data_IF_765796384641
#
_entry.id   IF_765796384641
#
_cell.length_a   1.000
_cell.length_b   1.000
_cell.length_c   1.000
_cell.angle_alpha   90.00
_cell.angle_beta   90.00
_cell.angle_gamma   90.00
#
_symmetry.space_group_name_H-M   'P 1'
#
loop_
_entity.id
_entity.type
_entity.pdbx_description
1 polymer ?
#
# COMPACT_ATOMS: atom_id res chain seq x y z
N UNK A 1 11.37 11.33 6.72
CA UNK A 1 12.26 11.98 5.13
C UNK A 1 13.01 11.45 4.11
N UNK A 2 14.64 10.71 4.86
CA UNK A 2 15.14 10.29 4.41
C UNK A 2 15.01 8.57 3.13
N UNK A 3 14.08 8.12 4.05
CA UNK A 3 13.41 6.75 3.79
C UNK A 3 12.77 7.24 2.17
N UNK A 4 11.67 8.48 2.10
CA UNK A 4 11.16 9.02 1.34
C UNK A 4 12.01 9.49 0.10
N UNK A 5 13.26 9.76 0.21
CA UNK A 5 14.05 9.94 -0.45
C UNK A 5 14.52 8.46 -1.69
N UNK A 6 14.21 7.35 -1.11
CA UNK A 6 14.92 6.50 -2.11
C UNK A 6 13.69 6.12 -2.87
N UNK A 7 11.99 6.20 -2.46
CA UNK A 7 11.06 5.77 -3.23
C UNK A 7 11.08 7.10 -4.42
N UNK A 8 11.21 8.29 -4.30
CA UNK A 8 11.31 9.32 -5.51
C UNK A 8 12.29 8.97 -6.29
N UNK A 9 13.82 8.48 -5.83
CA UNK A 9 14.49 8.25 -6.76
C UNK A 9 14.24 7.38 -7.52
N UNK A 10 13.63 6.25 -7.01
CA UNK A 10 13.28 4.55 -7.75
C UNK A 10 12.11 4.90 -8.55
N UNK A 11 11.06 5.90 -8.29
CA UNK A 11 9.88 6.54 -9.34
C UNK A 11 10.63 6.91 -10.24
N UNK A 12 11.50 8.22 -10.00
CA UNK A 12 12.15 9.47 -10.60
C UNK A 12 13.18 8.17 -11.97
N UNK A 13 13.76 7.27 -11.76
CA UNK A 13 14.48 6.50 -12.60
C UNK A 13 13.65 5.92 -13.54
N UNK A 14 12.68 4.94 -12.97
CA UNK A 14 11.90 4.12 -13.50
C UNK A 14 11.03 5.16 -14.52
N UNK A 15 10.39 6.40 -14.19
CA UNK A 15 10.09 7.52 -15.33
C UNK A 15 10.74 7.86 -16.45
N UNK A 16 12.36 8.43 -16.33
CA UNK A 16 13.46 8.10 -17.38
C UNK A 16 13.47 7.22 -18.11
N UNK A 17 13.55 5.73 -17.52
CA UNK A 17 13.85 4.52 -18.41
C UNK A 17 12.39 4.27 -19.25
N UNK A 18 10.71 4.75 -18.78
CA UNK A 18 9.94 4.86 -19.46
C UNK A 18 9.82 5.63 -20.43
N UNK A 19 10.11 6.49 -19.86
CA UNK A 19 10.32 7.63 -21.25
C UNK A 19 11.16 7.43 -22.38
N UNK A 20 12.54 6.94 -22.09
CA UNK A 20 13.29 6.66 -23.08
C UNK A 20 12.81 5.40 -24.02
N UNK A 21 11.90 4.66 -23.14
CA UNK A 21 11.50 3.19 -23.70
C UNK A 21 10.50 3.90 -24.75
N UNK A 22 9.76 4.75 -24.49
CA UNK A 22 8.75 5.66 -25.65
C UNK A 22 9.08 6.04 -26.72
N UNK A 23 10.08 6.66 -26.40
CA UNK A 23 11.00 7.93 -27.53
C UNK A 23 11.53 7.00 -28.56
N UNK A 24 12.20 5.55 -27.81
CA UNK A 24 12.55 4.53 -29.11
C UNK A 24 11.64 4.07 -29.93
N UNK A 25 10.14 4.12 -29.35
CA UNK A 25 8.98 4.03 -30.81
C UNK A 25 8.73 5.06 -32.19
N UNK A 26 9.64 6.13 -31.38
CA UNK A 26 9.12 7.62 -32.13
C UNK A 26 10.11 7.30 -33.39
N UNK A 27 9.59 7.71 -34.48
CA UNK A 27 10.30 7.99 -35.73
C UNK A 27 11.20 9.25 -35.48
N UNK A 28 12.11 8.99 -36.03
CA UNK A 28 13.50 10.29 -36.48
C UNK A 28 13.00 11.18 -37.76
N UNK A 29 13.25 12.16 -37.21
CA UNK A 29 12.75 12.94 -38.60
C UNK A 29 14.00 13.43 -39.42
N UNK A 30 15.63 13.68 -39.09
CA UNK A 30 16.50 13.34 -39.81
C UNK A 30 17.75 13.42 -39.49
N UNK A 31 18.84 12.76 -39.79
CA UNK A 31 20.28 12.50 -38.61
C UNK A 31 19.99 12.29 -37.73
N UNK A 32 19.07 11.25 -37.53
CA UNK A 32 18.91 10.51 -36.42
C UNK A 32 17.84 11.38 -34.69
N UNK A 33 17.87 12.52 -35.35
CA UNK A 33 17.23 13.71 -34.37
C UNK A 33 15.68 13.70 -34.11
N UNK A 34 15.35 13.63 -32.91
CA UNK A 34 13.61 13.31 -32.84
C UNK A 34 13.26 14.91 -32.74
N UNK A 35 11.90 14.95 -32.92
CA UNK A 35 10.97 16.36 -32.88
C UNK A 35 11.21 16.17 -31.09
N UNK A 36 11.23 17.74 -31.21
CA UNK A 36 11.41 18.14 -30.04
C UNK A 36 9.89 18.00 -29.73
N UNK A 37 8.76 18.37 -29.98
CA UNK A 37 7.86 18.81 -29.79
C UNK A 37 6.86 17.04 -29.39
N UNK A 38 7.27 15.95 -30.14
CA UNK A 38 7.09 14.71 -29.80
C UNK A 38 8.00 14.08 -28.72
N UNK A 39 9.22 14.72 -28.28
CA UNK A 39 9.84 14.05 -27.06
C UNK A 39 9.41 14.61 -25.67
N UNK A 40 9.12 16.04 -26.00
CA UNK A 40 7.82 16.61 -24.98
C UNK A 40 6.84 15.85 -24.38
N UNK A 41 5.75 15.92 -25.50
CA UNK A 41 4.75 15.01 -26.06
C UNK A 41 4.86 13.24 -25.02
N UNK A 42 5.63 12.75 -25.37
CA UNK A 42 5.91 11.48 -24.51
C UNK A 42 6.21 11.76 -23.26
N UNK A 43 7.16 12.69 -23.00
CA UNK A 43 7.24 12.39 -21.68
C UNK A 43 6.07 13.08 -20.58
N UNK A 44 4.82 14.12 -20.93
CA UNK A 44 3.83 14.50 -20.49
C UNK A 44 3.48 12.97 -20.30
N UNK A 45 3.03 12.11 -21.17
CA UNK A 45 2.41 11.20 -21.43
C UNK A 45 3.09 9.73 -20.62
N UNK A 46 4.49 9.31 -20.69
CA UNK A 46 5.06 8.87 -19.45
C UNK A 46 4.55 9.12 -17.94
N UNK A 47 4.61 10.90 -17.97
CA UNK A 47 4.37 11.15 -16.46
C UNK A 47 3.32 11.00 -16.05
N UNK A 48 2.04 11.60 -16.76
CA UNK A 48 1.23 11.09 -16.41
C UNK A 48 0.50 9.91 -16.31
N UNK A 49 0.59 9.20 -17.10
CA UNK A 49 0.59 7.47 -16.53
C UNK A 49 0.90 6.82 -15.42
N UNK A 50 2.38 7.52 -15.04
CA UNK A 50 3.03 6.88 -13.76
C UNK A 50 2.95 8.03 -12.54
N UNK A 51 2.49 9.06 -12.82
CA UNK A 51 1.53 9.83 -11.64
C UNK A 51 0.37 9.12 -11.22
N UNK A 52 -0.76 8.84 -12.49
CA UNK A 52 -1.81 8.08 -12.22
C UNK A 52 -1.71 6.45 -11.76
N UNK A 53 -0.73 5.67 -11.73
CA UNK A 53 -0.68 4.23 -11.24
C UNK A 53 -0.15 4.74 -9.82
N UNK A 54 0.91 5.75 -9.40
CA UNK A 54 1.34 6.08 -8.17
C UNK A 54 0.17 6.39 -7.15
N UNK A 55 -0.76 7.29 -7.50
CA UNK A 55 -2.18 7.67 -7.16
C UNK A 55 -3.08 6.72 -6.65
N UNK A 56 -3.23 5.91 -7.88
CA UNK A 56 -3.99 4.22 -7.59
C UNK A 56 -3.21 3.38 -6.94
N UNK A 57 -1.86 3.69 -6.67
CA UNK A 57 -1.25 2.65 -5.89
C UNK A 57 -1.87 2.11 -4.46
N UNK A 58 -2.66 3.39 -3.94
CA UNK A 58 -2.73 3.65 -2.61
C UNK A 58 -4.00 3.01 -2.37
N UNK A 59 -5.06 2.77 -3.06
CA UNK A 59 -5.77 2.09 -2.90
C UNK A 59 -6.03 0.39 -3.12
N UNK A 60 -4.81 0.48 -3.33
CA UNK A 60 -4.50 -1.30 -3.52
C UNK A 60 -3.09 -1.70 -2.06
N UNK A 61 -2.99 -0.66 -0.92
CA UNK A 61 -2.00 -1.09 0.11
C UNK A 61 -2.90 -1.26 1.22
N UNK A 62 -2.56 -1.99 2.04
CA UNK A 62 -2.81 -2.58 3.19
C UNK A 62 -2.72 -0.93 4.61
N UNK A 63 -4.06 -0.51 5.18
CA UNK A 63 -4.01 0.38 5.86
C UNK A 63 -2.93 1.38 6.80
N UNK A 64 -2.40 -0.60 7.36
CA UNK A 64 -1.39 -0.48 8.64
C UNK A 64 -0.42 -0.98 7.84
N UNK A 65 0.64 -0.68 8.77
CA UNK A 65 2.52 -1.10 8.14
C UNK A 65 2.78 -1.18 6.62
N UNK A 66 2.37 0.11 6.11
CA UNK A 66 2.70 -0.13 4.65
C UNK A 66 3.72 0.31 4.67
N UNK A 67 4.69 -0.59 4.08
CA UNK A 67 5.93 -0.78 3.40
C UNK A 67 6.32 -0.14 1.63
N UNK A 68 7.45 -0.15 1.62
CA UNK A 68 7.98 -0.09 0.18
C UNK A 68 7.87 -1.22 -0.98
N UNK A 69 7.46 -2.17 -0.84
CA UNK A 69 7.29 -3.67 -1.32
C UNK A 69 6.37 -3.79 -1.54
N UNK A 70 5.08 -3.51 -0.71
CA UNK A 70 3.73 -3.29 -0.64
C UNK A 70 3.49 -2.25 -1.83
N UNK A 71 3.87 -1.36 -1.84
CA UNK A 71 3.72 0.04 -2.54
C UNK A 71 3.83 -0.15 -4.05
N UNK A 72 4.92 -0.97 -4.10
CA UNK A 72 5.54 -1.29 -5.46
C UNK A 72 4.72 -2.26 -5.97
N UNK A 73 4.12 -2.97 -5.04
CA UNK A 73 3.31 -4.29 -5.69
C UNK A 73 2.32 -4.02 -6.23
N UNK A 74 1.17 -2.65 -4.87
CA UNK A 74 0.18 -2.01 -5.48
C UNK A 74 0.66 -1.47 -6.79
N UNK A 75 1.43 -1.01 -7.29
CA UNK A 75 1.83 -0.51 -8.43
C UNK A 75 2.02 -1.48 -9.96
N UNK A 76 2.39 -2.16 -9.92
CA UNK A 76 2.71 -3.33 -10.68
C UNK A 76 0.89 -3.84 -11.01
N UNK A 77 0.04 -4.14 -9.61
CA UNK A 77 -1.56 -4.47 -9.58
C UNK A 77 -2.38 -3.63 -10.70
N UNK A 78 -2.14 -2.15 -10.42
CA UNK A 78 -2.82 -0.94 -10.97
C UNK A 78 -2.50 -1.70 -12.33
N UNK A 79 -1.13 -1.29 -13.20
CA UNK A 79 -1.05 -0.84 -14.33
C UNK A 79 -1.13 -2.38 -14.70
N UNK A 80 -1.56 -3.43 -13.99
CA UNK A 80 -1.92 -5.16 -14.92
C UNK A 80 -3.53 -4.78 -14.78
N UNK A 81 -4.25 -4.14 -14.13
CA UNK A 81 -5.32 -3.90 -14.53
C UNK A 81 -6.34 -3.12 -15.04
N UNK A 82 -5.21 -2.26 -15.74
CA UNK A 82 -5.90 -1.00 -16.61
C UNK A 82 -4.92 -1.27 -17.79
N UNK A 83 -3.90 -1.92 -17.68
CA UNK A 83 -2.94 -2.10 -19.34
C UNK A 83 -2.53 -3.50 -19.01
N UNK A 84 -2.94 -4.09 -19.71
CA UNK A 84 -2.66 -5.76 -19.08
C UNK A 84 -0.94 -6.22 -20.03
N UNK A 85 -1.18 -5.51 -21.30
CA UNK A 85 -0.17 -5.91 -21.98
C UNK A 85 1.25 -5.39 -21.98
N UNK A 86 1.60 -4.69 -20.97
CA UNK A 86 2.83 -3.79 -20.20
C UNK A 86 3.25 -3.17 -21.47
N UNK A 87 2.99 -2.60 -22.92
CA UNK A 87 3.36 -2.11 -24.08
C UNK A 87 5.21 -1.79 -23.95
N UNK A 88 4.73 -0.65 -23.00
CA UNK A 88 5.65 -0.09 -22.90
C UNK A 88 6.85 -0.65 -21.93
N UNK A 89 6.76 -1.26 -21.25
CA UNK A 89 7.73 -2.00 -20.31
C UNK A 89 7.17 -1.12 -18.80
N UNK A 90 6.55 -0.52 -18.32
CA UNK A 90 5.87 -0.16 -17.15
C UNK A 90 6.59 -0.47 -16.12
N UNK A 91 6.26 -2.01 -15.91
CA UNK A 91 6.59 -2.53 -14.85
C UNK A 91 7.61 -3.28 -14.48
N UNK A 92 8.43 -3.44 -15.98
CA UNK A 92 9.62 -4.02 -16.34
C UNK A 92 10.37 -2.81 -15.54
N UNK A 93 10.47 -1.76 -15.97
CA UNK A 93 11.22 -0.49 -15.51
C UNK A 93 11.29 -0.32 -13.86
N UNK A 94 10.07 -0.51 -13.18
CA UNK A 94 9.67 -0.22 -11.79
C UNK A 94 10.21 -1.73 -11.34
N UNK A 95 10.12 -2.60 -11.61
CA UNK A 95 10.90 -4.24 -11.07
C UNK A 95 12.46 -3.69 -10.71
N UNK A 96 12.74 -2.75 -12.27
CA UNK A 96 14.59 -2.92 -12.19
C UNK A 96 14.46 -2.06 -11.29
N UNK A 97 14.42 -1.05 -11.29
CA UNK A 97 14.67 0.29 -10.51
C UNK A 97 14.63 -0.17 -8.96
N UNK A 98 13.25 -0.81 -8.80
CA UNK A 98 13.14 -0.34 -7.00
C UNK A 98 14.31 -1.32 -6.78
N UNK A 99 14.16 -2.49 -7.53
CA UNK A 99 15.80 -3.11 -6.44
C UNK A 99 17.03 -2.95 -6.80
N UNK A 100 17.05 -1.99 -7.60
CA UNK A 100 18.30 -1.15 -7.71
C UNK A 100 18.46 -0.54 -6.30
N UNK A 101 17.63 -0.13 -5.37
CA UNK A 101 17.21 0.25 -3.85
C UNK A 101 17.29 -0.99 -3.36
N UNK A 102 17.13 -2.01 -3.35
CA UNK A 102 17.17 -2.70 -2.56
C UNK A 102 15.35 -2.67 -2.01
N UNK A 103 14.67 -2.55 -2.99
CA UNK A 103 13.21 -3.00 -2.42
C UNK A 103 12.65 -3.79 -4.19
N UNK A 104 12.51 -4.97 -3.25
CA UNK A 104 11.62 -6.36 -3.58
C UNK A 104 10.03 -5.87 -3.93
N UNK A 105 9.61 -6.72 -4.77
CA UNK A 105 7.58 -6.96 -4.56
C UNK A 105 7.33 -7.59 -2.79
N UNK A 106 6.55 -7.38 -2.48
CA UNK A 106 5.99 -8.30 -1.40
C UNK A 106 6.25 -9.71 -1.25
N UNK A 107 6.13 -10.40 -0.30
CA UNK A 107 6.44 -11.42 -0.07
C UNK A 107 4.84 -12.16 -0.02
N UNK A 108 4.09 -11.83 -0.12
CA UNK A 108 2.27 -11.98 -0.75
C UNK A 108 2.06 -12.29 -1.91
N UNK A 109 2.94 -11.00 -2.97
CA UNK A 109 2.57 -11.06 -4.13
C UNK A 109 2.75 -12.25 -5.11
N UNK A 110 2.17 -12.46 -6.37
CA UNK A 110 2.74 -13.66 -7.31
C UNK A 110 3.66 -13.22 -7.82
N UNK A 111 4.13 -14.43 -8.64
CA UNK A 111 5.46 -13.97 -9.29
C UNK A 111 6.06 -13.38 -10.13
N UNK A 112 5.21 -12.25 -10.70
CA UNK A 112 5.14 -11.09 -11.44
C UNK A 112 5.31 -9.64 -10.71
N UNK A 113 5.35 -9.80 -9.32
CA UNK A 113 4.85 -8.80 -8.68
C UNK A 113 4.11 -8.20 -7.65
N UNK A 114 2.44 -8.81 -8.70
CA UNK A 114 1.34 -7.79 -8.87
C UNK A 114 0.36 -8.83 -7.34
N UNK A 115 -0.06 -7.93 -6.67
CA UNK A 115 -1.11 -8.69 -5.38
C UNK A 115 -1.68 -9.75 -6.30
N UNK A 116 -1.84 -11.18 -5.33
CA UNK A 116 -2.80 -12.37 -5.87
C UNK A 116 -4.06 -12.14 -5.70
N UNK A 117 -4.38 -12.57 -6.52
CA UNK A 117 -6.17 -12.41 -6.62
C UNK A 117 -6.54 -13.24 -5.87
N UNK A 118 -7.73 -13.37 -4.77
CA UNK A 118 -8.35 -13.93 -4.05
C UNK A 118 -9.19 -15.10 -4.65
N UNK A 119 -8.55 -16.36 -4.11
CA UNK A 119 -9.59 -17.55 -4.37
C UNK A 119 -10.32 -17.94 -3.64
N UNK A 120 -10.68 -17.46 -2.41
CA UNK A 120 -11.40 -17.43 -1.26
C UNK A 120 -12.81 -17.62 -1.53
N UNK A 121 -13.67 -18.84 -1.07
CA UNK A 121 -14.76 -18.70 -1.01
C UNK A 121 -15.53 -18.03 -0.07
N UNK A 122 -16.16 -16.87 -0.74
CA UNK A 122 -16.86 -15.60 0.70
C UNK A 122 -18.47 -16.16 0.52
N UNK A 123 -18.80 -15.77 1.71
CA UNK A 123 -20.18 -15.80 1.92
C UNK A 123 -20.75 -14.68 1.54
N UNK A 124 -21.65 -14.37 0.51
CA UNK A 124 -22.35 -13.09 0.16
C UNK A 124 -23.68 -13.29 0.56
N UNK A 125 -24.46 -14.48 0.93
CA UNK A 125 -26.17 -14.45 1.31
C UNK A 125 -26.55 -13.65 1.98
N UNK A 126 -25.82 -13.10 3.04
CA UNK A 126 -26.34 -12.27 4.02
C UNK A 126 -26.10 -10.63 3.94
N UNK A 127 -25.20 -10.48 3.04
CA UNK A 127 -24.99 -9.35 2.51
C UNK A 127 -25.92 -8.23 1.50
N UNK A 128 -26.06 -7.21 1.32
CA UNK A 128 -26.82 -6.58 0.68
C UNK A 128 -25.83 -5.76 -0.21
N UNK A 129 -25.26 -6.28 -1.71
CA UNK A 129 -24.53 -5.67 -2.55
C UNK A 129 -24.48 -4.58 -2.85
N UNK A 130 -25.86 -3.97 -2.86
CA UNK A 130 -25.61 -2.52 -3.37
C UNK A 130 -25.63 -1.40 -1.85
N UNK A 131 -25.80 -1.73 -0.68
CA UNK A 131 -25.51 -1.03 0.39
C UNK A 131 -23.94 -1.12 0.61
N UNK A 132 -23.31 -3.03 0.43
CA UNK A 132 -21.95 -2.89 1.00
C UNK A 132 -21.13 -2.40 0.16
N UNK A 133 -21.39 -1.59 -1.06
CA UNK A 133 -20.53 -0.80 -1.77
C UNK A 133 -20.63 0.46 -1.28
N UNK A 134 -21.35 0.98 -0.69
CA UNK A 134 -21.44 2.52 0.32
C UNK A 134 -21.19 2.49 1.91
N UNK A 135 -21.69 1.55 2.41
CA UNK A 135 -22.04 1.29 3.67
C UNK A 135 -21.17 0.74 4.58
N UNK A 136 -20.68 1.12 5.33
CA UNK A 136 -19.96 0.60 6.45
C UNK A 136 -19.82 -0.15 7.27
N UNK A 137 -21.09 -0.33 7.68
CA UNK A 137 -21.88 -1.23 8.36
C UNK A 137 -22.38 -2.30 7.95
N UNK A 138 -22.72 -2.47 6.85
CA UNK A 138 -22.98 -3.26 5.79
C UNK A 138 -21.52 -4.30 5.07
N UNK A 139 -20.82 -3.34 5.15
CA UNK A 139 -18.97 -3.56 4.73
C UNK A 139 -18.53 -4.63 5.90
N UNK A 140 -18.66 -3.87 7.22
CA UNK A 140 -18.57 -4.52 8.63
C UNK A 140 -19.21 -6.12 8.48
N UNK A 141 -20.83 -6.11 8.41
CA UNK A 141 -21.17 -7.28 8.41
C UNK A 141 -20.70 -8.16 7.70
N UNK A 142 -20.30 -8.01 6.20
CA UNK A 142 -19.36 -8.76 5.34
C UNK A 142 -18.37 -9.06 5.77
N UNK A 143 -17.27 -8.47 6.27
CA UNK A 143 -16.26 -8.20 6.94
C UNK A 143 -16.37 -9.55 8.02
N UNK A 144 -16.91 -9.55 9.07
CA UNK A 144 -17.08 -10.26 10.21
C UNK A 144 -17.96 -12.03 9.81
N UNK A 145 -19.13 -12.05 8.65
CA UNK A 145 -19.49 -13.24 8.22
C UNK A 145 -18.35 -13.97 8.26
N UNK A 146 -17.18 -13.32 7.09
CA UNK A 146 -16.40 -13.95 6.31
C UNK A 146 -15.21 -14.09 7.34
N UNK A 147 -14.52 -13.54 8.61
CA UNK A 147 -13.56 -12.98 8.97
C UNK A 147 -12.65 -14.63 9.14
N UNK A 148 -12.98 -15.86 9.07
CA UNK A 148 -12.83 -17.15 8.94
C UNK A 148 -11.64 -17.19 7.29
N UNK A 149 -12.79 -16.83 6.77
CA UNK A 149 -11.81 -16.49 5.29
C UNK A 149 -11.16 -15.37 4.68
N UNK A 150 -11.25 -14.40 5.75
CA UNK A 150 -10.32 -13.31 5.47
C UNK A 150 -8.64 -13.49 6.49
N UNK A 151 -9.41 -14.76 7.43
CA UNK A 151 -7.81 -15.13 8.24
C UNK A 151 -7.90 -13.86 8.97
N UNK A 152 -8.84 -12.94 9.51
CA UNK A 152 -8.96 -12.12 11.08
C UNK A 152 -9.28 -13.40 11.74
N UNK A 153 -8.55 -13.62 12.56
CA UNK A 153 -8.42 -13.74 14.29
C UNK A 153 -9.93 -13.94 15.35
N UNK A 154 -9.91 -14.33 15.38
CA UNK A 154 -11.68 -13.84 16.88
C UNK A 154 -10.95 -13.68 17.86
N UNK A 155 -9.82 -12.50 18.10
CA UNK A 155 -9.10 -11.63 18.91
C UNK A 155 -9.18 -10.41 18.51
N UNK A 156 -9.59 -8.92 18.75
CA UNK A 156 -9.26 -7.96 18.89
C UNK A 156 -10.44 -7.45 18.32
N UNK A 157 -10.94 -5.83 18.52
CA UNK A 157 -11.99 -5.24 17.28
C UNK A 157 -11.66 -4.93 16.11
N UNK A 158 -12.91 -5.03 15.31
CA UNK A 158 -12.37 -4.60 13.99
C UNK A 158 -13.48 -3.65 13.68
N UNK A 159 -12.78 -2.60 12.48
CA UNK A 159 -13.92 -1.42 12.15
C UNK A 159 -13.33 -1.26 10.88
N UNK A 160 -14.44 -1.33 9.98
CA UNK A 160 -14.40 -0.74 8.73
C UNK A 160 -13.80 1.04 8.77
N UNK A 161 -12.93 1.10 8.08
CA UNK A 161 -12.57 2.98 7.98
C UNK A 161 -13.14 3.49 7.22
N UNK A 162 -13.42 3.14 5.84
CA UNK A 162 -14.36 3.41 4.68
C UNK A 162 -14.58 2.54 3.54
N UNK A 163 -15.61 3.14 2.65
CA UNK A 163 -15.76 2.19 1.81
C UNK A 163 -16.21 3.24 0.30
N UNK A 164 -15.69 2.83 -0.78
CA UNK A 164 -16.00 3.44 -1.81
C UNK A 164 -15.67 3.05 -2.74
N UNK A 165 -16.47 3.55 -3.73
CA UNK A 165 -16.40 3.66 -5.21
C UNK A 165 -15.14 4.10 -6.10
N UNK A 166 -14.82 3.31 -6.56
CA UNK A 166 -13.23 3.94 -7.86
C UNK A 166 -13.97 3.04 -9.45
N UNK A 167 -13.92 4.26 -9.93
CA UNK A 167 -13.69 3.94 -11.87
C UNK A 167 -13.11 4.81 -11.64
N UNK A 168 -11.97 3.75 -12.96
CA UNK A 168 -11.27 4.03 -13.90
C UNK A 168 -11.63 3.70 -15.29
N UNK A 169 -10.61 4.70 -16.24
CA UNK A 169 -11.12 4.68 -17.19
C UNK A 169 -9.31 4.08 -18.11
N UNK A 170 -9.22 3.32 -18.75
CA UNK A 170 -8.18 2.72 -19.34
C UNK A 170 -8.03 3.79 -20.44
N UNK A 171 -6.82 3.74 -21.14
CA UNK A 171 -6.00 4.77 -22.66
C UNK A 171 -7.09 3.90 -23.80
N UNK A 172 -7.43 2.69 -23.88
CA UNK A 172 -8.40 2.25 -25.23
C UNK A 172 -9.62 2.87 -24.16
N UNK A 173 -10.37 3.38 -23.72
CA UNK A 173 -12.00 3.59 -23.17
C UNK A 173 -12.43 2.48 -22.45
N UNK A 174 -11.58 1.51 -22.58
CA UNK A 174 -11.79 0.72 -21.17
C UNK A 174 -11.96 1.05 -20.03
N UNK A 175 -13.35 0.90 -19.30
CA UNK A 175 -14.19 1.44 -17.83
C UNK A 175 -13.93 0.07 -16.74
N UNK A 176 -12.87 0.45 -15.95
CA UNK A 176 -12.71 -0.62 -14.69
C UNK A 176 -13.52 0.03 -13.23
N UNK A 177 -14.70 -0.96 -12.79
CA UNK A 177 -15.18 0.16 -11.57
C UNK A 177 -15.36 -1.35 -10.41
N UNK A 178 -14.36 -0.96 -9.39
CA UNK A 178 -14.23 -1.39 -8.23
C UNK A 178 -14.76 -0.70 -6.84
N UNK A 179 -15.20 -1.70 -5.95
CA UNK A 179 -15.38 -0.64 -4.59
C UNK A 179 -14.12 -1.04 -3.65
N UNK A 180 -13.40 -0.44 -3.17
CA UNK A 180 -12.61 0.02 -2.03
C UNK A 180 -12.88 -0.84 -0.69
N UNK A 181 -12.44 -1.51 0.41
CA UNK A 181 -13.33 -1.31 1.31
C UNK A 181 -11.50 -1.57 2.25
N UNK A 182 -11.65 -0.64 3.63
CA UNK A 182 -10.43 -0.47 4.30
C UNK A 182 -10.83 -0.68 6.06
N UNK A 183 -9.81 -1.70 6.61
CA UNK A 183 -10.48 -2.22 7.46
C UNK A 183 -9.17 -2.45 8.50
N UNK A 184 -9.41 -1.74 9.85
CA UNK A 184 -8.72 -1.89 10.68
C UNK A 184 -8.80 -3.43 11.73
N UNK A 185 -8.18 -3.99 12.24
CA UNK A 185 -8.10 -4.78 13.27
C UNK A 185 -7.04 -3.99 14.65
N UNK A 186 -7.68 -3.95 15.91
CA UNK A 186 -6.66 -3.96 17.07
C UNK A 186 -6.78 -4.71 18.30
N UNK A 187 -6.25 -4.39 19.15
CA UNK A 187 -5.80 -5.42 20.00
C UNK A 187 -5.16 -4.94 21.21
N UNK A 188 -5.58 -4.49 21.92
CA UNK A 188 -3.99 -3.83 23.56
C UNK A 188 -4.28 -5.39 24.44
N UNK A 189 -3.11 -5.04 24.41
CA UNK A 189 -2.70 -5.82 25.64
C UNK A 189 -1.99 -5.41 26.69
N UNK A 190 -1.69 -5.97 27.95
CA UNK A 190 -0.31 -5.43 28.99
C UNK A 190 0.82 -6.25 28.04
N UNK A 191 2.00 -5.31 28.10
CA UNK A 191 3.17 -5.90 27.83
C UNK A 191 4.00 -7.36 28.28
N UNK A 192 3.62 -7.68 29.13
CA UNK A 192 3.29 -9.02 29.68
C UNK A 192 3.02 -10.06 29.08
N UNK A 193 1.68 -9.84 29.01
CA UNK A 193 -0.05 -10.57 27.82
C UNK A 193 0.75 -10.84 26.28
N UNK A 194 1.53 -9.82 25.99
CA UNK A 194 2.10 -10.08 24.41
C UNK A 194 3.20 -10.40 24.19
N UNK A 195 4.09 -10.75 25.36
CA UNK A 195 5.82 -11.46 25.24
C UNK A 195 4.98 -13.17 25.83
N UNK A 196 3.49 -12.87 25.94
CA UNK A 196 3.29 -14.48 26.38
C UNK A 196 2.95 -15.51 24.86
N UNK A 197 2.43 -14.05 24.19
CA UNK A 197 2.09 -14.37 22.40
C UNK A 197 3.53 -14.39 21.24
N UNK A 198 4.67 -14.62 22.21
CA UNK A 198 5.54 -14.19 21.56
C UNK A 198 5.87 -12.52 21.00
N UNK A 199 5.72 -11.70 21.00
CA UNK A 199 6.07 -10.57 20.59
C UNK A 199 6.98 -10.46 21.49
N UNK A 200 8.05 -9.63 20.79
CA UNK A 200 9.07 -8.81 21.63
C UNK A 200 8.94 -7.45 22.38
N UNK A 201 9.00 -7.84 23.33
CA UNK A 201 9.14 -5.80 24.07
C UNK A 201 10.06 -5.75 24.42
N UNK A 202 10.66 -4.24 24.49
CA UNK A 202 11.83 -3.63 24.50
C UNK A 202 12.06 -4.07 26.19
N UNK A 203 13.79 -4.14 26.59
CA UNK A 203 13.74 -4.12 28.14
C UNK A 203 13.82 -2.43 28.24
N UNK A 204 12.97 -2.70 29.53
CA UNK A 204 12.38 -1.18 30.76
C UNK A 204 11.10 -0.88 29.87
N UNK A 205 10.19 -1.12 29.38
CA UNK A 205 9.13 -0.87 29.32
C UNK A 205 8.39 -2.00 29.95
N UNK A 206 7.15 -1.26 30.87
CA UNK A 206 6.50 -1.55 31.55
C UNK A 206 5.83 -2.75 31.62
N UNK A 207 6.07 -4.26 32.27
CA UNK A 207 5.17 -5.40 31.88
C UNK A 207 3.22 -4.90 31.95
N UNK A 208 3.71 -3.71 33.15
CA UNK A 208 2.00 -3.46 32.69
C UNK A 208 0.95 -2.42 31.96
N UNK A 209 2.10 -2.13 30.79
CA UNK A 209 1.63 -1.19 30.15
C UNK A 209 0.95 -1.69 29.23
N UNK A 210 -0.07 -0.83 28.73
CA UNK A 210 -1.05 -1.21 27.57
C UNK A 210 -0.34 -0.75 26.12
N UNK A 211 -0.06 -1.53 25.54
CA UNK A 211 0.28 -1.73 24.12
C UNK A 211 -0.61 -2.32 22.81
N UNK A 212 -0.81 -1.09 22.11
CA UNK A 212 -2.13 -1.81 20.95
C UNK A 212 -1.06 -2.21 19.80
N UNK A 213 -1.53 -3.82 19.06
CA UNK A 213 -1.10 -4.26 17.96
C UNK A 213 -2.17 -3.98 17.15
N UNK A 214 -2.06 -3.40 15.54
CA UNK A 214 -2.10 -3.04 14.56
C UNK A 214 -2.34 -4.15 13.61
N UNK A 215 -3.39 -4.67 13.02
CA UNK A 215 -3.33 -5.03 12.06
C UNK A 215 -4.55 -4.38 10.90
N UNK A 216 -4.88 -4.89 9.95
CA UNK A 216 -5.69 -4.31 8.45
C UNK A 216 -5.55 -4.82 7.32
N UNK A 217 -6.58 -4.48 6.29
CA UNK A 217 -6.37 -5.04 5.07
C UNK A 217 -7.20 -4.25 4.39
N UNK A 218 -7.01 -4.00 2.25
CA UNK A 218 -7.86 -3.65 1.83
C UNK A 218 -8.48 -4.76 1.43
N UNK A 219 -9.66 -4.63 1.01
CA UNK A 219 -10.55 -5.63 0.08
C UNK A 219 -10.65 -4.55 -0.96
N UNK A 220 -10.75 -5.52 -2.18
CA UNK A 220 -11.09 -4.71 -3.63
C UNK A 220 -12.12 -5.66 -4.25
N UNK A 221 -13.12 -5.26 -4.41
CA UNK A 221 -14.61 -5.82 -5.47
C UNK A 221 -14.31 -5.68 -6.71
N UNK A 222 -14.75 -6.35 -7.67
CA UNK A 222 -15.09 -5.97 -8.62
C UNK A 222 -16.41 -5.26 -8.57
N UNK A 223 -17.17 -5.32 -10.12
CA UNK A 223 -18.31 -4.15 -10.41
C UNK A 223 -19.11 -5.15 -9.89
N UNK A 224 -18.96 -6.70 -9.69
CA UNK A 224 -20.64 -7.22 -9.31
C UNK A 224 -20.40 -7.92 -7.94
N UNK A 225 -19.31 -6.97 -7.27
CA UNK A 225 -18.64 -7.74 -5.68
C UNK A 225 -18.31 -8.91 -5.54
N UNK A 226 -17.34 -9.65 -6.36
CA UNK A 226 -17.45 -10.69 -6.17
C UNK A 226 -15.13 -10.23 -5.55
N UNK A 227 -14.97 -10.43 -4.39
CA UNK A 227 -13.61 -10.32 -4.09
C UNK A 227 -12.54 -10.73 -4.73
N UNK A 228 -12.15 -9.42 -5.39
CA UNK A 228 -10.53 -9.82 -5.96
C UNK A 228 -9.33 -9.25 -5.50
N UNK A 229 -9.48 -9.08 -4.56
CA UNK A 229 -8.14 -8.91 -4.14
C UNK A 229 -8.46 -8.43 -2.25
N UNK A 230 -7.88 -9.67 -1.30
CA UNK A 230 -7.34 -9.17 -0.19
C UNK A 230 -5.66 -8.96 0.52
N UNK A 231 -5.68 -7.54 0.58
CA UNK A 231 -4.33 -7.17 1.19
C UNK A 231 -4.22 -6.83 2.48
N UNK A 232 -3.66 -7.48 2.78
CA UNK A 232 -3.73 -7.31 4.40
C UNK A 232 -2.64 -7.58 5.22
N UNK A 233 -2.10 -6.88 6.28
CA UNK A 233 -1.33 -7.13 7.32
C UNK A 233 -1.68 -7.74 8.70
N UNK A 234 -1.51 -8.99 9.00
CA UNK A 234 -2.67 -9.98 10.29
C UNK A 234 -1.58 -9.52 11.25
N UNK A 235 -2.77 -9.37 12.32
CA UNK A 235 -2.13 -9.44 13.66
C UNK A 235 -1.10 -9.92 14.01
N UNK A 236 -1.46 -11.73 14.60
CA UNK A 236 -0.50 -12.59 15.23
C UNK A 236 -0.91 -13.83 14.32
N UNK A 237 -0.95 -13.97 13.01
CA UNK A 237 -1.10 -14.95 12.17
C UNK A 237 0.11 -16.13 11.79
N UNK A 238 1.27 -15.05 11.97
CA UNK A 238 2.33 -15.90 11.75
C UNK A 238 3.66 -15.37 12.31
N UNK A 239 5.01 -16.12 12.04
CA UNK A 239 5.81 -15.04 12.46
C UNK A 239 6.40 -14.29 12.39
N UNK A 240 5.81 -13.94 10.71
CA UNK A 240 6.15 -12.53 9.73
C UNK A 240 5.23 -11.74 10.53
N UNK A 241 4.28 -11.60 11.20
CA UNK A 241 3.35 -10.90 11.74
C UNK A 241 4.07 -10.35 13.00
N UNK A 242 4.36 -11.52 14.09
CA UNK A 242 4.84 -11.26 15.25
C UNK A 242 6.03 -10.32 15.33
N UNK A 243 6.98 -10.75 13.97
CA UNK A 243 8.05 -9.69 13.62
C UNK A 243 7.57 -8.38 13.56
N UNK A 244 6.95 -8.54 12.51
CA UNK A 244 6.50 -7.00 12.46
C UNK A 244 5.88 -6.12 13.09
N UNK A 245 4.86 -6.94 14.15
CA UNK A 245 4.93 -5.94 15.52
C UNK A 245 5.85 -5.76 16.68
N UNK A 246 6.60 -6.56 16.73
CA UNK A 246 7.85 -6.17 17.40
C UNK A 246 8.94 -4.87 17.14
N UNK A 247 8.84 -5.13 16.00
CA UNK A 247 10.25 -4.32 15.25
C UNK A 247 9.14 -3.04 15.59
N UNK A 248 7.49 -3.04 15.14
CA UNK A 248 6.87 -1.69 15.56
C UNK A 248 6.88 -1.17 17.00
N UNK A 249 6.71 -2.32 18.13
CA UNK A 249 6.75 -1.75 19.24
C UNK A 249 8.64 -0.87 19.72
N UNK A 250 9.14 -1.96 19.35
CA UNK A 250 10.65 -1.36 19.65
C UNK A 250 11.11 -0.03 19.07
N UNK A 251 10.53 0.43 17.36
CA UNK A 251 10.64 1.72 16.89
C UNK A 251 10.09 2.52 17.56
N UNK A 252 8.52 2.57 18.32
CA UNK A 252 7.48 3.47 19.15
C UNK A 252 8.51 3.60 20.59
N UNK A 253 9.17 2.77 21.16
CA UNK A 253 9.78 2.30 22.13
C UNK A 253 10.97 3.58 21.87
N UNK A 254 12.25 3.59 21.19
CA UNK A 254 13.22 4.04 20.65
C UNK A 254 12.88 5.61 20.19
N UNK A 255 11.60 5.83 19.78
CA UNK A 255 10.67 7.35 19.34
C UNK A 255 10.68 7.94 20.57
N UNK A 256 10.35 7.17 21.52
CA UNK A 256 10.02 7.54 23.16
C UNK A 256 8.27 8.12 23.03
N UNK A 257 8.02 6.90 22.18
CA UNK A 257 6.38 7.02 22.32
C UNK A 257 5.64 6.61 23.73
N UNK A 258 6.04 5.37 24.02
CA UNK A 258 6.04 5.69 25.32
C UNK A 258 6.05 6.19 26.52
N UNK A 259 6.85 6.61 26.23
CA UNK A 259 7.31 7.73 27.63
C UNK A 259 6.32 8.84 27.60
N UNK A 260 6.07 9.08 26.83
CA UNK A 260 4.72 10.13 27.04
C UNK A 260 3.89 10.65 25.54
N UNK A 261 2.39 10.28 25.03
CA UNK A 261 1.89 9.69 24.37
C UNK A 261 1.88 11.41 23.29
N UNK A 262 1.72 12.51 24.25
CA UNK A 262 1.71 14.02 24.10
C UNK A 262 2.92 14.29 23.33
N UNK A 263 3.90 14.06 24.37
CA UNK A 263 5.23 14.55 23.72
C UNK A 263 5.68 13.65 22.28
N UNK A 264 5.19 12.59 22.12
CA UNK A 264 5.36 11.88 20.63
C UNK A 264 5.08 12.51 19.52
N UNK A 265 3.55 13.04 19.66
CA UNK A 265 3.00 13.71 18.72
C UNK A 265 3.59 15.35 18.25
N UNK A 266 4.30 15.73 19.27
CA UNK A 266 4.70 17.05 19.33
C UNK A 266 5.89 17.05 18.84
N UNK A 267 6.84 16.05 19.25
CA UNK A 267 8.35 15.60 18.62
C UNK A 267 7.50 15.30 17.05
N UNK A 268 6.65 15.06 16.68
CA UNK A 268 6.58 14.97 14.93
C UNK A 268 6.19 15.57 14.51
N UNK A 269 5.55 16.49 14.88
CA UNK A 269 5.74 17.81 14.86
C UNK A 269 6.62 18.86 14.38
N UNK A 270 7.59 18.83 15.50
CA UNK A 270 8.83 19.86 15.56
C UNK A 270 9.94 19.00 15.05
N UNK A 271 9.79 17.49 14.32
CA UNK A 271 11.14 16.90 13.26
C UNK A 271 9.94 17.52 11.93
N UNK A 272 9.08 17.87 11.71
CA UNK A 272 8.71 18.08 10.77
C UNK A 272 8.76 19.96 10.06
N UNK A 273 8.44 20.53 11.25
CA UNK A 273 9.07 22.31 11.25
C UNK A 273 10.08 22.27 11.07
N UNK A 274 11.67 21.60 12.13
CA UNK A 274 12.49 21.82 12.01
C UNK A 274 13.31 21.36 10.64
N UNK A 275 12.88 20.39 9.92
CA UNK A 275 13.29 20.14 8.64
C UNK A 275 12.73 21.26 7.45
N UNK A 276 11.70 21.58 7.25
CA UNK A 276 10.70 22.54 6.77
C UNK A 276 11.74 23.91 6.72
N UNK A 277 11.97 24.32 8.11
CA UNK A 277 12.80 25.41 8.09
C UNK A 277 14.72 25.40 7.85
N UNK A 278 14.76 23.98 7.55
CA UNK A 278 16.28 23.72 6.85
C UNK A 278 16.00 23.69 5.35
N UNK A 279 15.18 23.48 4.89
CA UNK A 279 15.29 22.91 3.26
C UNK A 279 14.72 24.64 3.33
N UNK A 280 14.27 25.82 4.05
CA UNK A 280 14.22 26.88 3.41
C UNK A 280 15.89 27.53 3.81
N UNK A 281 15.99 26.96 4.15
CA UNK A 281 17.91 28.20 4.35
C UNK A 281 18.91 28.08 3.77
N UNK A 282 18.58 26.76 2.97
CA UNK A 282 19.04 26.11 2.10
C UNK A 282 18.76 26.55 0.25
N UNK A 283 18.00 27.49 0.23
CA UNK A 283 17.09 27.88 -1.31
C UNK A 283 17.48 29.53 -0.98
#
# INVERSE_FOLDING_TARGET
HRRGEILVAAMLRSFLDIWVARLERVGTISRGKKDRSLVVEEGAKAADHLLTMAIRAIDYCPPVDLTFSAYLSALLTVDREVVPDDRYGYREALLRNFASYGIAPSGSADVDGTWRRSDRDMVYSRTHFDSMLRDEEEMFRFVWENRRALELGDVGYIEVQSVRPSTRIAPDGFVLRETIAEYVQMLTLQAQELKDLGVDIPDGLDHWRNVTLFGGGTLVFDEYGQLKYQIANHLLNSDSDIRRQSQRIAHLWESGFYADPAVAASRFAELHMARAMADRASL
#
